data_IF_304307644666
#
_entry.id   IF_304307644666
#
_cell.length_a   1.000
_cell.length_b   1.000
_cell.length_c   1.000
_cell.angle_alpha   90.00
_cell.angle_beta   90.00
_cell.angle_gamma   90.00
#
_symmetry.space_group_name_H-M   'P 1'
#
loop_
_entity.id
_entity.type
_entity.pdbx_description
1 polymer ?
#
# COMPACT_ATOMS: atom_id res chain seq x y z
N UNK A 1 5.20 0.80 -23.59
CA UNK A 1 5.36 0.36 -23.00
C UNK A 1 5.92 -0.97 -22.61
N UNK A 2 6.78 -1.77 -22.42
CA UNK A 2 6.38 -3.32 -22.35
C UNK A 2 6.55 -3.33 -20.59
N UNK A 3 5.70 -4.14 -20.53
CA UNK A 3 5.70 -4.42 -19.25
C UNK A 3 5.43 -5.70 -18.83
N UNK A 4 6.33 -6.21 -17.68
CA UNK A 4 6.16 -7.16 -16.80
C UNK A 4 5.03 -7.46 -15.44
N UNK A 5 4.38 -8.69 -15.04
CA UNK A 5 3.94 -8.86 -14.41
C UNK A 5 4.53 -9.51 -13.10
N UNK A 6 5.25 -9.73 -11.99
CA UNK A 6 5.58 -10.69 -10.93
C UNK A 6 4.76 -11.30 -9.92
N UNK A 7 4.28 -11.88 -9.63
CA UNK A 7 3.19 -12.57 -8.62
C UNK A 7 1.76 -12.32 -9.22
N UNK A 8 1.39 -13.38 -9.66
CA UNK A 8 -0.10 -13.71 -10.68
C UNK A 8 -1.03 -14.19 -9.36
N UNK A 9 -0.70 -13.36 -8.07
CA UNK A 9 -2.46 -13.79 -6.89
C UNK A 9 -2.90 -12.62 -6.97
N UNK A 10 -4.14 -12.45 -6.08
CA UNK A 10 -5.55 -12.50 -5.94
C UNK A 10 -5.32 -10.36 -6.35
N UNK A 11 -4.30 -9.94 -6.16
CA UNK A 11 -4.15 -8.59 -6.66
C UNK A 11 -3.90 -8.17 -7.82
N UNK A 12 -3.16 -9.07 -9.04
CA UNK A 12 -2.60 -9.21 -10.21
C UNK A 12 -2.78 -9.07 -11.05
N UNK A 13 -5.12 -9.48 -10.80
CA UNK A 13 -5.94 -9.08 -11.86
C UNK A 13 -6.18 -7.44 -12.36
N UNK A 14 -6.36 -6.93 -10.97
CA UNK A 14 -6.21 -5.08 -10.59
C UNK A 14 -5.33 -4.59 -11.27
N UNK A 15 -4.15 -4.87 -11.27
CA UNK A 15 -3.01 -4.96 -12.23
C UNK A 15 -2.97 -4.77 -13.18
N UNK A 16 -3.09 -6.35 -13.90
CA UNK A 16 -3.33 -5.95 -15.20
C UNK A 16 -4.27 -5.02 -15.73
N UNK A 17 -5.47 -4.96 -15.42
CA UNK A 17 -6.62 -4.30 -15.60
C UNK A 17 -6.28 -2.46 -16.26
N UNK A 18 -5.28 -2.26 -14.89
CA UNK A 18 -4.33 -0.69 -14.73
C UNK A 18 -3.98 -0.84 -16.06
N UNK A 19 -2.88 -2.17 -16.09
CA UNK A 19 -1.95 -1.36 -16.92
C UNK A 19 -2.85 -1.48 -18.41
N UNK A 20 -4.07 -2.49 -18.44
CA UNK A 20 -4.17 -2.77 -20.29
C UNK A 20 -5.33 -1.49 -20.37
N UNK A 21 -5.30 -0.66 -19.34
CA UNK A 21 -6.51 0.51 -19.43
C UNK A 21 -5.70 2.13 -19.64
N UNK A 22 -4.34 1.81 -19.15
CA UNK A 22 -3.61 2.62 -19.48
C UNK A 22 -2.97 2.53 -20.71
N UNK A 23 -3.30 1.68 -21.99
CA UNK A 23 -2.72 1.47 -22.91
C UNK A 23 -1.55 0.23 -23.28
N UNK A 24 -0.77 -0.13 -21.98
CA UNK A 24 0.41 -0.51 -22.24
C UNK A 24 0.14 -1.75 -21.89
N UNK A 25 1.56 -2.48 -22.75
CA UNK A 25 1.70 -4.12 -23.56
C UNK A 25 2.54 -4.93 -21.99
N UNK A 26 1.39 -5.71 -22.18
CA UNK A 26 1.96 -7.11 -21.22
C UNK A 26 2.60 -7.85 -21.91
N UNK A 27 4.20 -7.93 -21.81
CA UNK A 27 4.75 -9.20 -22.50
C UNK A 27 5.09 -9.87 -21.69
N UNK A 28 5.18 -9.85 -20.40
CA UNK A 28 5.28 -11.40 -19.51
C UNK A 28 4.60 -11.50 -18.31
N UNK A 29 4.21 -12.56 -17.73
CA UNK A 29 4.21 -12.86 -16.77
C UNK A 29 4.76 -13.51 -15.73
N UNK A 30 5.11 -13.27 -14.43
CA UNK A 30 6.29 -14.34 -13.99
C UNK A 30 5.34 -14.99 -12.44
N UNK A 31 4.95 -16.47 -12.06
CA UNK A 31 4.69 -16.60 -11.07
C UNK A 31 5.07 -18.33 -10.57
N UNK A 32 5.85 -18.28 -9.26
CA UNK A 32 6.84 -19.51 -9.00
C UNK A 32 5.55 -20.84 -9.42
N UNK A 33 4.61 -20.31 -9.44
CA UNK A 33 3.22 -21.72 -10.63
C UNK A 33 2.82 -21.26 -11.43
N UNK A 34 3.34 -21.22 -12.31
CA UNK A 34 3.31 -21.16 -13.71
C UNK A 34 1.97 -21.47 -14.29
N UNK A 35 0.69 -22.32 -13.64
CA UNK A 35 -0.30 -22.48 -14.21
C UNK A 35 -0.93 -21.11 -13.35
N UNK A 36 -1.26 -20.35 -12.81
CA UNK A 36 -1.34 -19.05 -11.93
C UNK A 36 -1.34 -17.93 -13.22
N UNK A 37 -0.07 -18.12 -13.59
CA UNK A 37 0.14 -17.38 -14.82
C UNK A 37 -0.48 -17.41 -16.01
N UNK A 38 -1.08 -18.50 -16.20
CA UNK A 38 -1.41 -19.35 -17.57
C UNK A 38 -3.18 -18.72 -17.85
N UNK A 39 -3.39 -19.45 -16.30
CA UNK A 39 -4.89 -18.79 -15.87
C UNK A 39 -5.42 -17.39 -16.43
N UNK A 40 -4.09 -16.59 -15.79
CA UNK A 40 -4.44 -15.38 -15.65
C UNK A 40 -4.29 -14.38 -16.91
N UNK A 41 -2.78 -15.31 -17.74
CA UNK A 41 -3.14 -14.63 -19.37
C UNK A 41 -4.32 -15.12 -20.35
N UNK A 42 -4.88 -16.47 -20.09
CA UNK A 42 -6.30 -16.82 -20.52
C UNK A 42 -7.28 -15.60 -20.49
N UNK A 43 -7.64 -15.31 -19.01
CA UNK A 43 -8.42 -14.65 -18.58
C UNK A 43 -8.44 -13.45 -19.33
N UNK A 44 -7.16 -12.90 -19.55
CA UNK A 44 -7.46 -11.49 -20.03
C UNK A 44 -6.68 -11.41 -21.42
N UNK A 45 -6.89 -12.68 -21.95
CA UNK A 45 -6.50 -12.72 -23.85
C UNK A 45 -5.02 -12.37 -23.92
N UNK A 46 -4.09 -12.13 -23.15
CA UNK A 46 -2.74 -11.40 -23.04
C UNK A 46 -1.85 -12.83 -24.12
N UNK A 47 -1.10 -11.91 -24.69
CA UNK A 47 0.19 -12.78 -25.61
C UNK A 47 1.32 -12.77 -24.86
N UNK A 48 1.20 -12.51 -23.12
CA UNK A 48 2.51 -12.85 -22.56
C UNK A 48 3.12 -14.17 -22.42
N UNK A 49 4.59 -13.69 -22.68
CA UNK A 49 5.12 -14.88 -22.09
C UNK A 49 4.79 -15.56 -21.00
N UNK A 50 5.18 -16.67 -20.14
CA UNK A 50 5.43 -17.15 -19.58
C UNK A 50 6.67 -18.15 -18.27
N UNK A 51 6.67 -17.18 -17.18
CA UNK A 51 8.14 -17.61 -16.27
C UNK A 51 7.78 -17.87 -15.21
N UNK A 52 8.82 -19.11 -14.85
CA UNK A 52 8.42 -19.48 -13.15
C UNK A 52 9.71 -18.70 -12.49
N UNK A 53 10.82 -18.00 -13.22
CA UNK A 53 11.93 -17.38 -12.04
C UNK A 53 12.00 -15.92 -13.15
N UNK A 54 11.55 -14.83 -12.20
CA UNK A 54 11.99 -13.66 -12.99
C UNK A 54 13.31 -13.28 -12.99
N UNK A 55 14.22 -13.93 -12.57
CA UNK A 55 15.55 -13.88 -13.24
C UNK A 55 15.83 -14.10 -14.57
N UNK A 56 15.27 -14.83 -14.80
CA UNK A 56 15.28 -15.60 -16.27
C UNK A 56 14.32 -14.08 -16.89
N UNK A 57 13.26 -13.96 -16.72
CA UNK A 57 12.43 -12.84 -17.28
C UNK A 57 13.42 -11.47 -17.24
N UNK A 58 13.79 -11.28 -16.09
CA UNK A 58 14.20 -10.13 -16.27
C UNK A 58 15.57 -10.39 -17.42
N UNK A 59 16.44 -11.42 -17.67
CA UNK A 59 17.16 -11.59 -18.27
C UNK A 59 16.93 -11.47 -20.19
N UNK A 60 15.83 -12.52 -20.29
CA UNK A 60 14.96 -12.62 -21.62
C UNK A 60 14.43 -11.18 -22.25
N UNK A 61 13.67 -10.38 -21.42
CA UNK A 61 13.06 -9.58 -21.92
C UNK A 61 13.26 -8.29 -21.63
N UNK A 62 13.04 -7.30 -22.64
CA UNK A 62 13.35 -6.15 -22.91
C UNK A 62 12.27 -5.45 -22.13
N UNK A 63 11.85 -4.90 -21.06
CA UNK A 63 11.39 -4.69 -19.92
C UNK A 63 11.14 -2.85 -19.77
N UNK A 64 10.24 -2.48 -19.79
CA UNK A 64 10.18 -0.65 -19.51
C UNK A 64 9.48 -0.62 -17.98
N UNK A 65 9.15 -1.50 -17.37
CA UNK A 65 8.24 -1.37 -16.19
C UNK A 65 7.98 -2.92 -15.79
N UNK A 66 8.20 -2.85 -14.42
CA UNK A 66 7.75 -3.82 -13.35
C UNK A 66 6.23 -3.88 -12.98
N UNK A 67 5.35 -4.50 -12.51
CA UNK A 67 4.41 -4.53 -11.55
C UNK A 67 4.78 -5.57 -10.44
N UNK A 68 4.80 -5.13 -9.50
CA UNK A 68 5.74 -6.34 -8.34
C UNK A 68 4.27 -6.26 -7.24
N UNK A 69 3.93 -7.71 -7.17
CA UNK A 69 2.76 -8.13 -7.15
C UNK A 69 2.55 -9.43 -6.00
N UNK A 70 4.17 -9.69 -5.18
CA UNK A 70 4.53 -10.72 -4.42
C UNK A 70 4.38 -10.71 -3.17
N UNK A 71 4.30 -12.06 -2.29
CA UNK A 71 4.20 -11.93 -1.10
C UNK A 71 5.78 -10.47 -0.55
N UNK A 72 5.56 -10.05 0.63
CA UNK A 72 6.15 -8.63 1.24
C UNK A 72 7.51 -8.72 0.96
N UNK A 73 7.53 -10.07 1.66
CA UNK A 73 9.02 -10.93 2.05
C UNK A 73 10.31 -10.46 0.43
N UNK A 74 9.39 -10.57 -0.42
CA UNK A 74 10.51 -10.79 -1.46
C UNK A 74 10.21 -9.43 -2.64
N UNK A 75 9.49 -8.23 -1.91
CA UNK A 75 9.51 -6.95 -2.46
C UNK A 75 11.10 -6.61 -2.71
N UNK A 76 11.74 -6.96 -1.50
CA UNK A 76 13.29 -6.27 -1.46
C UNK A 76 13.80 -6.99 -2.46
N UNK A 77 14.13 -8.09 -2.93
CA UNK A 77 15.35 -8.70 -3.76
C UNK A 77 14.61 -8.26 -5.17
N UNK A 78 13.55 -8.54 -5.60
CA UNK A 78 13.27 -8.19 -6.39
C UNK A 78 13.34 -7.12 -7.23
N UNK A 79 12.58 -6.02 -6.48
CA UNK A 79 13.42 -4.25 -6.63
C UNK A 79 14.82 -4.28 -7.14
N UNK A 80 15.70 -4.25 -6.10
CA UNK A 80 16.89 -4.61 -6.09
C UNK A 80 17.66 -4.96 -7.64
N UNK A 81 16.65 -6.04 -7.90
CA UNK A 81 17.39 -6.78 -9.29
C UNK A 81 16.68 -6.42 -10.41
N UNK A 82 15.97 -5.23 -10.37
CA UNK A 82 15.08 -4.49 -11.34
C UNK A 82 15.83 -3.31 -11.44
N UNK A 83 16.05 -2.45 -10.41
CA UNK A 83 16.74 -1.38 -10.45
C UNK A 83 17.94 -1.25 -11.20
N UNK A 84 18.60 -2.21 -10.59
CA UNK A 84 20.20 -2.68 -11.27
C UNK A 84 20.13 -2.57 -12.93
N UNK A 85 18.42 -3.35 -13.53
CA UNK A 85 18.75 -2.94 -14.74
C UNK A 85 18.12 -1.65 -15.45
N UNK A 86 18.15 -0.73 -14.40
CA UNK A 86 17.59 0.53 -14.75
C UNK A 86 16.02 0.31 -15.22
N UNK A 87 15.12 -1.10 -14.80
CA UNK A 87 13.54 -0.99 -15.26
C UNK A 87 12.81 -0.33 -14.40
N UNK A 88 12.02 0.36 -14.74
CA UNK A 88 10.81 1.08 -13.68
C UNK A 88 9.69 0.30 -13.04
N UNK A 89 9.65 0.33 -11.90
CA UNK A 89 9.20 -0.59 -11.16
C UNK A 89 7.63 0.17 -10.41
N UNK A 90 6.39 -0.60 -10.41
CA UNK A 90 5.50 0.20 -9.63
C UNK A 90 5.17 -1.20 -8.35
N UNK A 91 4.88 -0.92 -7.24
CA UNK A 91 5.53 -2.15 -5.99
C UNK A 91 3.92 -2.25 -5.06
N UNK A 92 3.95 -3.18 -5.00
CA UNK A 92 2.44 -3.32 -4.27
C UNK A 92 3.41 -2.74 -2.65
N UNK A 93 2.59 -2.51 -1.62
CA UNK A 93 2.93 -2.32 -0.33
C UNK A 93 3.22 -3.51 0.66
N UNK A 94 3.63 -3.34 1.55
CA UNK A 94 4.75 -2.98 1.78
C UNK A 94 6.45 -2.78 0.81
N UNK A 95 7.00 -2.02 0.95
CA UNK A 95 8.16 -2.03 0.37
C UNK A 95 9.38 -2.72 0.45
N UNK A 96 9.15 -3.05 1.43
CA UNK A 96 10.15 -4.24 2.33
C UNK A 96 9.53 -3.97 3.80
N UNK A 97 10.32 -5.34 4.46
CA UNK A 97 9.98 -5.46 6.17
C UNK A 97 10.72 -5.15 7.14
N UNK A 98 12.11 -4.62 7.02
CA UNK A 98 12.58 -3.75 7.44
C UNK A 98 13.35 -2.95 7.29
N UNK A 99 14.22 -2.31 8.63
CA UNK A 99 15.11 -0.64 7.63
C UNK A 99 15.90 -1.05 7.34
N UNK A 100 17.01 -1.84 6.87
CA UNK A 100 17.95 -2.57 6.57
C UNK A 100 17.64 -2.64 4.78
N UNK A 101 16.86 -3.43 4.33
CA UNK A 101 16.64 -3.35 3.54
C UNK A 101 15.68 -2.09 2.91
N UNK A 102 15.11 -1.14 3.84
CA UNK A 102 14.95 0.42 3.26
C UNK A 102 16.12 0.75 2.61
N UNK A 103 17.16 0.88 3.30
CA UNK A 103 18.20 1.62 3.14
C UNK A 103 18.81 0.96 1.94
N UNK A 104 19.03 0.04 1.93
CA UNK A 104 19.92 -0.56 0.70
C UNK A 104 18.47 -1.08 -0.72
N UNK A 105 17.37 -0.74 -0.83
CA UNK A 105 16.36 -0.17 -2.12
C UNK A 105 16.70 1.50 -2.52
N UNK A 106 16.80 2.28 -1.19
CA UNK A 106 17.18 3.60 -1.48
C UNK A 106 18.51 3.57 -2.34
N UNK A 107 19.85 3.12 -1.63
CA UNK A 107 20.91 3.18 -2.42
C UNK A 107 20.71 3.03 -3.70
N UNK A 108 20.26 1.41 -4.24
CA UNK A 108 20.40 1.25 -5.52
C UNK A 108 19.38 2.03 -6.19
N UNK A 109 18.20 2.65 -5.97
CA UNK A 109 17.99 3.54 -6.51
C UNK A 109 17.86 4.99 -6.72
N UNK A 110 19.31 5.26 -6.07
CA UNK A 110 20.25 6.69 -6.49
C UNK A 110 21.40 5.92 -7.49
N UNK A 111 21.67 5.04 -7.35
CA UNK A 111 22.39 4.27 -8.68
C UNK A 111 21.68 3.84 -10.10
N UNK A 112 20.55 3.76 -10.10
CA UNK A 112 19.39 3.39 -10.98
C UNK A 112 18.88 4.75 -11.99
N UNK A 113 18.17 4.58 -12.93
CA UNK A 113 18.03 5.83 -13.80
C UNK A 113 16.60 5.31 -13.58
N UNK A 114 16.02 4.09 -13.32
CA UNK A 114 14.31 4.09 -13.06
C UNK A 114 13.88 4.87 -11.85
N UNK A 115 12.74 4.77 -12.13
CA UNK A 115 11.67 5.22 -11.12
C UNK A 115 10.79 3.78 -10.73
N UNK A 116 10.69 4.37 -9.22
CA UNK A 116 10.12 3.54 -8.28
C UNK A 116 8.65 4.22 -7.62
N UNK A 117 7.61 3.49 -8.10
CA UNK A 117 6.87 3.78 -7.31
C UNK A 117 5.58 3.11 -6.54
N UNK A 118 5.14 3.36 -5.65
CA UNK A 118 4.57 2.39 -4.81
C UNK A 118 3.15 2.73 -4.39
N UNK A 119 2.22 1.51 -4.52
CA UNK A 119 0.76 1.07 -4.26
C UNK A 119 0.39 1.91 -3.39
N UNK A 120 0.23 3.17 -2.80
CA UNK A 120 -1.03 3.53 -1.94
C UNK A 120 -1.96 4.34 -2.59
N UNK A 121 -2.80 3.20 -3.13
CA UNK A 121 -3.80 3.52 -3.99
C UNK A 121 -5.12 4.83 -3.03
N UNK A 122 -5.08 4.81 -1.84
CA UNK A 122 -6.25 5.00 -1.55
C UNK A 122 -5.99 6.80 -1.41
N UNK A 123 -4.86 7.01 -1.44
CA UNK A 123 -4.43 8.48 -2.12
C UNK A 123 -4.96 9.09 -3.33
N UNK A 124 -5.72 8.33 -3.85
CA UNK A 124 -6.04 8.47 -5.33
C UNK A 124 -7.65 8.54 -5.32
N UNK A 125 -8.52 8.35 -3.98
CA UNK A 125 -9.73 8.66 -3.84
C UNK A 125 -10.44 9.78 -3.80
N UNK A 126 -11.20 10.14 -4.78
CA UNK A 126 -12.06 11.64 -4.58
C UNK A 126 -12.23 12.27 -3.32
N UNK A 127 -12.71 11.09 -2.80
CA UNK A 127 -13.01 11.70 -1.03
C UNK A 127 -11.80 12.09 -0.28
N UNK A 128 -10.38 11.53 -0.66
CA UNK A 128 -9.48 11.63 -0.12
C UNK A 128 -8.21 12.61 -0.94
N UNK A 129 -8.76 13.28 -2.14
CA UNK A 129 -8.00 14.42 -3.02
C UNK A 129 -8.67 15.26 -2.50
N UNK A 130 -9.74 15.19 -2.13
CA UNK A 130 -10.79 16.49 -2.11
C UNK A 130 -10.28 16.93 -0.51
N UNK A 131 -10.23 15.93 0.56
CA UNK A 131 -10.10 15.97 1.78
C UNK A 131 -8.63 17.21 2.02
N UNK A 132 -7.57 16.28 0.97
CA UNK A 132 -6.19 16.90 0.68
C UNK A 132 -6.20 17.90 0.59
N UNK A 133 -6.61 18.38 -0.60
CA UNK A 133 -6.99 19.87 -0.95
C UNK A 133 -7.49 21.14 0.29
N UNK A 134 -8.77 20.56 0.58
CA UNK A 134 -9.19 21.44 1.76
C UNK A 134 -8.48 21.73 2.89
N UNK A 135 -8.17 20.89 3.02
CA UNK A 135 -6.58 20.85 4.28
C UNK A 135 -5.27 21.82 3.94
N UNK A 136 -5.29 22.08 2.69
CA UNK A 136 -4.01 23.27 2.34
C UNK A 136 -4.34 24.43 2.90
N UNK A 137 -5.55 24.88 3.09
CA UNK A 137 -6.06 26.50 3.68
C UNK A 137 -6.17 26.13 5.37
N UNK A 138 -5.93 25.23 5.70
CA UNK A 138 -6.17 24.76 7.29
C UNK A 138 -5.57 24.57 7.91
N UNK A 139 -5.70 25.31 9.51
CA UNK A 139 -5.01 24.75 11.10
C UNK A 139 -5.58 23.37 11.28
N UNK A 140 -4.80 22.59 11.48
CA UNK A 140 -5.06 21.43 11.75
C UNK A 140 -5.37 21.09 13.32
N UNK A 141 -5.78 20.77 13.91
CA UNK A 141 -5.71 20.54 15.68
C UNK A 141 -5.61 19.39 15.85
N UNK A 142 -6.29 18.24 15.36
CA UNK A 142 -6.57 17.29 15.84
C UNK A 142 -6.91 15.60 14.66
N UNK A 143 -5.93 14.87 14.37
CA UNK A 143 -6.66 13.74 14.02
C UNK A 143 -6.88 12.24 14.28
N UNK A 144 -7.89 11.47 13.93
CA UNK A 144 -8.24 10.51 14.19
C UNK A 144 -8.27 9.31 13.27
N UNK A 145 -8.11 8.40 13.27
CA UNK A 145 -8.43 7.00 12.38
C UNK A 145 -8.43 5.44 13.16
N UNK A 146 -9.70 4.95 12.49
CA UNK A 146 -9.30 3.50 12.94
C UNK A 146 -9.97 2.82 11.83
N UNK A 147 -9.56 1.56 12.06
CA UNK A 147 -9.63 0.31 11.01
C UNK A 147 -10.56 -0.91 12.03
N UNK A 148 -11.66 -1.58 11.54
CA UNK A 148 -11.74 -2.42 12.76
C UNK A 148 -11.99 -3.66 11.30
N UNK A 149 -11.81 -4.45 11.58
CA UNK A 149 -12.12 -5.34 10.21
C UNK A 149 -11.88 -7.07 11.26
N UNK A 150 -12.17 -7.75 10.21
CA UNK A 150 -12.51 -9.39 10.77
C UNK A 150 -11.22 -10.23 9.56
N UNK A 151 -10.60 -10.73 10.14
CA UNK A 151 -10.03 -11.89 9.79
C UNK A 151 -9.80 -13.24 10.64
N UNK A 152 -10.28 -14.00 10.34
CA UNK A 152 -10.06 -15.27 10.74
C UNK A 152 -8.90 -16.16 10.52
N UNK A 153 -9.02 -18.02 11.01
CA UNK A 153 -8.06 -18.59 10.80
C UNK A 153 -7.47 -19.13 9.20
N UNK A 154 -8.78 -18.87 8.75
CA UNK A 154 -9.13 -19.33 7.16
C UNK A 154 -8.18 -18.01 6.06
N UNK A 155 -8.30 -17.09 6.65
CA UNK A 155 -7.45 -15.56 5.97
C UNK A 155 -6.07 -16.06 5.74
N UNK A 156 -5.89 -16.33 7.18
CA UNK A 156 -4.16 -16.74 7.08
C UNK A 156 -3.63 -18.52 6.60
N UNK A 157 -4.62 -19.16 6.68
CA UNK A 157 -4.02 -20.51 5.99
C UNK A 157 -4.30 -20.10 4.47
N UNK A 158 -4.71 -19.43 4.03
CA UNK A 158 -5.16 -19.10 2.73
C UNK A 158 -3.27 -18.58 1.88
N UNK A 159 -2.62 -18.09 2.99
CA UNK A 159 -1.75 -17.85 2.47
C UNK A 159 -0.09 -17.72 3.45
N UNK A 160 0.47 -19.19 3.39
CA UNK A 160 1.64 -19.16 4.46
C UNK A 160 2.42 -17.99 4.55
N UNK A 161 2.74 -17.01 4.25
CA UNK A 161 3.27 -16.14 4.11
C UNK A 161 2.78 -14.85 5.35
N UNK A 162 1.37 -15.04 5.24
CA UNK A 162 0.97 -14.45 6.37
C UNK A 162 1.31 -14.63 7.69
N UNK A 163 0.47 -13.15 8.95
CA UNK A 163 0.70 -13.90 10.56
C UNK A 163 2.38 -13.97 10.95
N UNK A 164 3.24 -13.99 9.88
CA UNK A 164 4.60 -14.39 10.73
C UNK A 164 5.38 -12.86 10.71
N UNK A 165 6.09 -12.61 11.50
CA UNK A 165 7.25 -11.65 11.38
C UNK A 165 8.31 -11.40 10.12
N UNK A 166 8.86 -12.77 9.88
CA UNK A 166 9.75 -12.95 8.51
C UNK A 166 8.73 -12.79 7.96
N UNK A 167 8.16 -13.43 6.95
CA UNK A 167 7.33 -12.96 5.85
C UNK A 167 6.67 -12.21 5.59
N UNK A 168 5.58 -11.86 6.53
CA UNK A 168 4.89 -10.26 6.10
C UNK A 168 5.45 -8.88 6.99
N UNK A 169 6.26 -8.52 7.51
CA UNK A 169 6.72 -8.09 7.85
C UNK A 169 6.02 -7.49 9.88
N UNK A 170 4.48 -7.67 9.72
CA UNK A 170 3.76 -7.26 10.62
C UNK A 170 2.32 -8.09 10.65
N UNK A 171 1.53 -7.00 11.58
CA UNK A 171 -0.27 -8.12 11.43
C UNK A 171 -0.53 -7.28 10.34
N UNK A 172 -1.76 -6.29 11.47
CA UNK A 172 -2.71 -5.39 11.08
C UNK A 172 -1.94 -4.10 10.89
N UNK A 173 -0.90 -3.31 11.29
CA UNK A 173 -0.24 -2.43 11.22
C UNK A 173 -0.05 -2.84 9.35
N UNK A 174 0.63 -3.71 8.93
CA UNK A 174 1.45 -3.59 7.79
C UNK A 174 0.63 -4.34 6.64
N UNK A 175 -0.38 -5.44 6.95
CA UNK A 175 -1.48 -5.75 6.12
C UNK A 175 -2.65 -5.29 5.49
N UNK A 176 -3.40 -4.61 6.63
CA UNK A 176 -4.33 -3.55 6.64
C UNK A 176 -4.55 -2.21 6.63
N UNK A 177 -3.90 -2.39 7.66
CA UNK A 177 -4.01 -0.53 8.65
C UNK A 177 -3.04 0.32 7.74
N UNK A 178 -1.83 -0.07 7.24
CA UNK A 178 -0.76 0.82 6.27
C UNK A 178 -1.42 1.92 5.21
N UNK A 179 -2.54 1.72 4.59
CA UNK A 179 -3.30 2.90 4.11
C UNK A 179 -4.08 3.71 5.20
N UNK A 180 -4.54 3.42 6.12
CA UNK A 180 -5.08 4.29 6.76
C UNK A 180 -4.40 5.11 7.38
N UNK A 181 -3.19 4.79 7.70
CA UNK A 181 -2.07 5.16 8.64
C UNK A 181 -1.15 6.12 7.31
N UNK A 182 -1.28 6.04 5.94
CA UNK A 182 -0.50 6.59 4.76
C UNK A 182 -1.73 7.73 5.06
N UNK A 183 -2.77 7.98 4.69
CA UNK A 183 -3.49 9.24 4.71
C UNK A 183 -3.98 9.86 6.11
N UNK A 184 -3.67 9.32 7.33
CA UNK A 184 -3.84 10.07 8.14
C UNK A 184 -2.31 10.78 8.31
N UNK A 185 -1.26 10.39 8.19
CA UNK A 185 0.14 10.92 7.89
C UNK A 185 0.43 11.88 6.65
N UNK A 186 -0.81 11.46 5.88
CA UNK A 186 -1.16 12.75 4.55
C UNK A 186 -1.46 13.87 4.57
N UNK A 187 -2.58 13.55 5.65
CA UNK A 187 -3.40 14.88 6.32
C UNK A 187 -2.78 15.60 7.05
N UNK A 188 -2.33 14.61 8.18
CA UNK A 188 -1.48 15.32 9.32
C UNK A 188 -0.16 15.57 9.32
N UNK A 189 0.28 15.20 8.44
CA UNK A 189 1.98 15.72 8.07
C UNK A 189 2.80 14.31 9.34
N UNK A 190 3.89 14.47 9.21
CA UNK A 190 5.12 13.66 10.10
C UNK A 190 5.15 13.97 11.30
N UNK A 191 4.93 13.12 12.41
CA UNK A 191 4.84 12.90 13.53
C UNK A 191 6.67 13.43 13.72
N UNK A 192 6.77 13.64 15.44
CA UNK A 192 7.86 13.53 15.71
C UNK A 192 8.03 12.52 16.64
N UNK A 193 6.76 11.89 17.70
CA UNK A 193 7.17 11.21 18.84
C UNK A 193 6.15 10.43 18.52
N UNK A 194 5.86 8.62 18.85
CA UNK A 194 4.77 8.30 19.21
C UNK A 194 4.54 7.20 20.55
N UNK A 195 3.57 6.94 21.06
CA UNK A 195 3.19 6.31 22.11
C UNK A 195 2.13 5.16 21.77
N UNK A 196 2.37 4.35 22.23
CA UNK A 196 1.19 3.18 21.98
C UNK A 196 2.18 1.54 22.04
N UNK A 197 1.16 0.39 21.87
CA UNK A 197 1.35 -0.64 21.88
C UNK A 197 1.05 -1.17 20.56
N UNK A 198 1.25 -2.45 20.39
CA UNK A 198 0.52 -3.59 19.87
C UNK A 198 0.31 -4.87 20.60
N UNK A 199 -0.99 -5.68 20.36
CA UNK A 199 -1.03 -6.82 21.01
C UNK A 199 -1.30 -7.27 20.01
N UNK A 200 -0.96 -9.39 20.24
CA UNK A 200 -1.73 -10.15 19.64
C UNK A 200 -2.87 -10.59 20.83
N UNK A 201 -4.23 -10.33 20.30
CA UNK A 201 -4.99 -10.95 20.97
C UNK A 201 -6.37 -12.13 21.13
N UNK A 202 -5.92 -12.79 19.51
CA UNK A 202 -6.50 -13.65 18.59
C UNK A 202 -5.99 -14.36 18.02
N UNK A 203 -6.10 -15.55 17.83
CA UNK A 203 -5.51 -16.62 16.79
C UNK A 203 -4.17 -16.76 17.42
N UNK A 204 -3.47 -16.87 18.16
CA UNK A 204 -1.66 -16.71 19.00
C UNK A 204 -1.16 -17.92 18.89
N UNK A 205 -2.18 -18.96 18.64
CA UNK A 205 -1.36 -20.60 18.15
C UNK A 205 -0.93 -20.67 16.96
N UNK A 206 -1.46 -19.53 16.03
CA UNK A 206 -1.64 -19.70 14.28
C UNK A 206 -0.82 -18.35 13.89
N UNK A 207 -0.91 -17.04 14.60
CA UNK A 207 0.18 -16.14 14.00
C UNK A 207 1.03 -15.22 15.24
N UNK A 208 2.27 -14.86 14.71
CA UNK A 208 2.92 -14.14 15.34
C UNK A 208 3.19 -12.60 15.78
N UNK A 209 2.07 -12.39 14.92
CA UNK A 209 1.95 -10.67 14.40
C UNK A 209 0.89 -10.25 15.69
N UNK A 210 0.92 -9.00 15.39
CA UNK A 210 0.25 -8.03 15.65
C UNK A 210 -1.17 -7.86 15.19
N UNK A 211 -2.17 -8.78 16.19
CA UNK A 211 -3.71 -8.24 16.05
C UNK A 211 -4.62 -7.09 16.08
N UNK A 212 -3.96 -6.23 16.85
CA UNK A 212 -4.57 -4.75 17.28
C UNK A 212 -3.39 -3.85 17.37
N UNK A 213 -3.68 -2.65 17.54
CA UNK A 213 -2.61 -1.75 17.50
C UNK A 213 -3.56 -0.31 18.51
N UNK A 214 -2.84 0.05 18.83
CA UNK A 214 -3.21 1.60 19.88
C UNK A 214 -2.58 2.75 19.63
N UNK A 215 -2.51 3.70 19.30
CA UNK A 215 -1.03 4.57 19.35
C UNK A 215 -1.57 6.03 19.43
N UNK A 216 -0.86 6.73 19.97
CA UNK A 216 -1.21 9.02 19.67
C UNK A 216 0.50 8.60 19.10
N UNK A 217 0.37 9.85 18.37
CA UNK A 217 1.18 10.60 17.36
C UNK A 217 1.29 11.86 17.58
N UNK A 218 2.48 12.73 17.77
CA UNK A 218 2.63 13.67 18.28
C UNK A 218 4.00 14.53 17.21
N UNK A 219 3.61 16.26 16.63
CA UNK A 219 4.36 16.15 15.97
C UNK A 219 4.07 17.85 15.64
N UNK A 220 4.09 18.22 14.42
CA UNK A 220 3.16 19.34 13.83
C UNK A 220 2.07 19.58 14.81
N UNK A 221 1.27 18.32 14.23
CA UNK A 221 -0.34 17.86 14.48
C UNK A 221 -0.61 16.83 15.71
N UNK A 222 -1.62 16.56 16.38
CA UNK A 222 -1.38 15.08 17.09
C UNK A 222 -2.35 14.92 16.64
N UNK A 223 -2.17 13.12 16.49
CA UNK A 223 -3.45 12.07 16.00
C UNK A 223 -3.22 10.83 16.72
N UNK A 224 -4.66 10.17 17.02
CA UNK A 224 -4.50 8.86 17.71
C UNK A 224 -4.87 7.67 16.47
N UNK A 225 -4.61 6.74 16.83
CA UNK A 225 -4.90 5.48 15.87
C UNK A 225 -5.32 4.13 16.77
N UNK A 226 -6.31 3.35 15.97
CA UNK A 226 -6.96 2.49 16.77
C UNK A 226 -6.88 1.81 14.91
N UNK A 227 -5.84 0.22 15.47
CA UNK A 227 -7.07 -0.74 14.37
C UNK A 227 -6.50 -2.52 14.94
N UNK A 228 -7.88 -2.90 14.62
CA UNK A 228 -7.75 -4.70 15.37
C UNK A 228 -8.13 -5.21 13.77
N UNK A 229 -7.91 -6.77 13.93
CA UNK A 229 -8.72 -7.33 12.71
C UNK A 229 -9.15 -8.62 13.52
N UNK A 230 -9.96 -8.20 14.76
CA UNK A 230 -10.05 -9.10 15.66
C UNK A 230 -12.04 -8.96 15.89
N UNK A 231 -12.41 -8.32 14.92
CA UNK A 231 -14.05 -7.87 14.99
C UNK A 231 -14.62 -8.97 14.27
N UNK A 232 -16.17 -9.61 14.41
CA UNK A 232 -16.97 -10.17 13.81
C UNK A 232 -17.14 -9.82 12.26
N UNK A 233 -16.45 -8.86 11.98
CA UNK A 233 -17.11 -8.23 10.15
C UNK A 233 -16.19 -7.20 10.10
N UNK A 234 -16.33 -6.85 9.03
CA UNK A 234 -15.44 -5.89 8.48
C UNK A 234 -16.63 -4.34 8.63
N UNK A 235 -16.28 -3.32 9.21
CA UNK A 235 -16.17 -1.70 9.01
C UNK A 235 -15.52 -0.93 8.44
N UNK A 236 -16.41 0.17 7.24
CA UNK A 236 -15.84 1.04 7.18
C UNK A 236 -14.62 1.50 7.69
N UNK A 237 -13.81 2.16 7.09
CA UNK A 237 -12.51 3.02 6.99
C UNK A 237 -12.98 4.24 7.77
N UNK A 238 -12.73 4.47 9.30
CA UNK A 238 -12.74 5.83 9.92
C UNK A 238 -11.77 6.99 9.88
N UNK A 239 -11.69 8.11 9.40
CA UNK A 239 -10.73 9.44 9.50
C UNK A 239 -11.20 10.30 9.67
N UNK A 240 -10.93 11.08 11.00
CA UNK A 240 -11.74 12.37 11.41
C UNK A 240 -10.35 13.49 11.58
N UNK A 241 -10.67 14.47 11.06
CA UNK A 241 -9.40 15.45 10.85
C UNK A 241 -10.38 16.71 11.90
N UNK A 242 -9.66 17.49 13.09
CA UNK A 242 -10.64 18.86 13.25
C UNK A 242 -9.67 19.51 12.90
N UNK A 243 -9.98 20.95 12.17
CA UNK A 243 -9.26 21.93 11.85
C UNK A 243 -9.74 23.34 13.04
N UNK A 244 -9.48 23.90 12.99
CA UNK A 244 -9.61 25.33 13.34
C UNK A 244 -11.45 25.89 12.92
N UNK A 245 -11.61 25.46 11.56
CA UNK A 245 -12.71 25.96 11.30
C UNK A 245 -13.84 24.96 10.58
N UNK A 246 -13.19 23.95 10.19
CA UNK A 246 -13.97 22.82 10.34
C UNK A 246 -13.73 21.15 10.59
N UNK A 247 -14.53 20.09 10.91
CA UNK A 247 -14.52 18.41 10.89
C UNK A 247 -14.87 18.17 9.40
N UNK A 248 -14.07 17.16 9.53
CA UNK A 248 -13.66 16.43 8.09
C UNK A 248 -13.90 15.07 8.92
N UNK A 249 -14.61 14.20 8.16
CA UNK A 249 -14.86 12.60 8.80
C UNK A 249 -14.87 11.98 6.95
N UNK A 250 -13.50 11.04 6.72
CA UNK A 250 -14.07 10.12 5.45
C UNK A 250 -14.44 8.71 6.45
N UNK A 251 -15.28 8.47 6.16
CA UNK A 251 -16.24 7.29 6.75
C UNK A 251 -16.56 5.98 5.01
N UNK A 252 -15.48 4.71 5.15
CA UNK A 252 -15.85 4.30 3.81
C UNK A 252 -14.94 5.39 2.66
N UNK A 253 -15.53 5.52 1.53
CA UNK A 253 -15.27 6.12 0.76
C UNK A 253 -16.18 7.34 0.53
N UNK A 254 -16.63 7.97 1.36
CA UNK A 254 -17.37 9.27 1.82
C UNK A 254 -16.98 9.98 2.35
N UNK A 255 -16.96 11.56 2.09
CA UNK A 255 -16.44 12.68 2.71
C UNK A 255 -17.54 13.42 3.40
N UNK A 256 -17.52 13.38 4.76
CA UNK A 256 -18.25 14.30 5.47
C UNK A 256 -17.35 15.58 5.85
N UNK A 257 -18.39 17.13 5.42
CA UNK A 257 -17.72 17.79 6.40
C UNK A 257 -18.87 18.24 7.19
N UNK A 258 -18.16 18.82 8.37
CA UNK A 258 -19.19 19.37 9.50
C UNK A 258 -20.51 18.10 10.17
N UNK A 259 -20.68 17.26 9.62
CA UNK A 259 -21.54 16.45 9.02
C UNK A 259 -22.22 16.10 7.99
N UNK A 260 -22.06 17.23 7.02
CA UNK A 260 -22.63 16.81 5.91
C UNK A 260 -22.08 15.99 4.70
N UNK A 261 -22.62 15.13 4.24
CA UNK A 261 -21.97 14.77 2.95
C UNK A 261 -21.80 15.18 1.99
N UNK A 262 -20.70 14.87 0.97
CA UNK A 262 -20.17 15.50 0.25
C UNK A 262 -20.33 14.51 -0.74
N UNK A 263 -21.04 14.98 -1.94
CA UNK A 263 -20.96 13.84 -3.22
C UNK A 263 -20.14 14.11 -3.96
N UNK A 264 -19.43 13.37 -4.90
CA UNK A 264 -18.06 12.98 -5.96
C UNK A 264 -19.15 12.37 -6.92
N UNK A 265 -18.23 12.68 -8.02
CA UNK A 265 -18.57 11.19 -9.54
C UNK A 265 -18.61 10.02 -9.19
N UNK A 266 -19.55 9.37 -9.42
CA UNK A 266 -19.25 8.11 -9.34
C UNK A 266 -18.14 7.16 -9.56
N UNK A 267 -17.04 7.10 -8.83
CA UNK A 267 -15.83 5.84 -9.53
C UNK A 267 -16.17 4.60 -9.47
N UNK A 268 -16.45 4.71 -11.31
CA UNK A 268 -16.70 3.00 -11.75
C UNK A 268 -16.12 1.90 -10.82
N UNK A 269 -16.79 0.66 -10.73
CA UNK A 269 -16.46 0.04 -9.59
C UNK A 269 -15.10 -0.54 -9.27
N UNK A 270 -14.59 -0.25 -8.07
CA UNK A 270 -13.56 -0.94 -7.62
C UNK A 270 -13.36 -2.76 -8.08
N UNK A 271 -12.26 -2.93 -8.95
CA UNK A 271 -11.96 -4.40 -8.80
C UNK A 271 -11.05 -5.05 -8.07
N UNK A 272 -11.60 -6.48 -8.20
CA UNK A 272 -11.06 -6.66 -6.50
C UNK A 272 -11.61 -7.28 -5.40
N UNK A 273 -10.88 -6.90 -4.34
CA UNK A 273 -11.97 -7.42 -3.15
C UNK A 273 -12.55 -5.78 -2.74
N UNK A 274 -13.66 -5.82 -2.19
CA UNK A 274 -14.84 -4.50 -2.26
C UNK A 274 -13.81 -3.59 -1.20
N UNK A 275 -12.55 -4.00 0.04
CA UNK A 275 -11.88 -3.35 0.52
C UNK A 275 -10.57 -2.73 0.02
N UNK A 276 -10.58 -2.59 -1.21
CA UNK A 276 -9.50 -2.46 -1.90
C UNK A 276 -9.85 -0.94 -2.54
N UNK A 277 -11.05 -0.64 -3.01
CA UNK A 277 -11.24 0.25 -3.70
C UNK A 277 -11.14 0.86 -4.63
N UNK A 278 -11.58 1.50 -5.60
CA UNK A 278 -11.37 1.94 -6.86
C UNK A 278 -9.97 2.61 -7.59
N UNK A 279 -9.02 2.76 -6.43
CA UNK A 279 -7.89 3.87 -6.49
C UNK A 279 -6.87 3.33 -7.31
N UNK A 280 -6.53 1.96 -7.38
CA UNK A 280 -5.82 1.11 -8.25
C UNK A 280 -5.36 1.81 -9.60
N UNK A 281 -6.39 2.44 -10.18
CA UNK A 281 -6.82 2.19 -11.37
C UNK A 281 -5.78 3.85 -11.71
N UNK A 282 -6.45 4.80 -11.29
CA UNK A 282 -6.08 6.22 -10.78
C UNK A 282 -4.30 6.23 -10.72
N UNK A 283 -4.00 5.25 -9.54
CA UNK A 283 -2.47 5.30 -9.02
C UNK A 283 -1.79 5.24 -10.70
N UNK A 284 -2.13 3.50 -11.29
CA UNK A 284 -1.62 2.63 -12.36
C UNK A 284 -1.74 4.20 -13.54
N UNK A 285 -2.54 4.58 -14.03
CA UNK A 285 -2.74 5.90 -14.91
C UNK A 285 -1.87 6.87 -14.63
N UNK A 286 -1.67 7.36 -13.16
CA UNK A 286 -0.95 8.28 -13.14
C UNK A 286 0.81 8.12 -12.84
N UNK A 287 0.78 6.73 -12.83
CA UNK A 287 2.37 6.22 -12.66
C UNK A 287 2.69 6.09 -14.65
N UNK A 288 2.22 5.79 -15.29
CA UNK A 288 2.26 5.57 -16.33
C UNK A 288 2.47 7.20 -17.54
N UNK A 289 1.48 7.88 -16.62
CA UNK A 289 1.59 8.95 -17.52
C UNK A 289 3.04 10.16 -17.03
N UNK A 290 3.02 9.65 -15.68
CA UNK A 290 4.78 10.36 -15.45
C UNK A 290 5.88 9.90 -15.99
N UNK A 291 5.59 8.42 -15.92
CA UNK A 291 7.08 8.11 -16.95
C UNK A 291 6.83 8.60 -18.68
N UNK A 292 5.64 8.61 -19.20
CA UNK A 292 5.52 9.07 -20.06
C UNK A 292 5.90 10.71 -20.40
N UNK A 293 5.79 11.71 -19.48
CA UNK A 293 5.64 12.96 -19.27
C UNK A 293 7.31 13.34 -18.25
N UNK A 294 7.83 12.10 -18.04
CA UNK A 294 9.43 12.57 -17.13
C UNK A 294 9.21 13.02 -16.03
N UNK A 295 8.20 13.08 -15.44
CA UNK A 295 7.93 13.76 -14.19
C UNK A 295 8.29 12.89 -13.26
N UNK A 296 8.49 13.36 -11.60
CA UNK A 296 8.34 12.34 -10.33
C UNK A 296 6.66 11.84 -10.35
N UNK A 297 6.89 10.70 -9.96
CA UNK A 297 5.69 9.94 -9.81
C UNK A 297 5.64 10.19 -8.11
N UNK A 298 4.59 11.04 -7.65
CA UNK A 298 3.95 11.40 -6.63
C UNK A 298 4.05 10.40 -5.22
N UNK A 299 3.96 9.25 -5.20
CA UNK A 299 3.93 7.98 -4.25
C UNK A 299 5.59 7.29 -4.19
N UNK A 300 6.68 7.96 -4.47
CA UNK A 300 7.93 6.81 -4.47
C UNK A 300 8.24 6.68 -3.02
N UNK A 301 9.51 6.31 -3.18
CA UNK A 301 9.81 6.02 -1.63
C UNK A 301 10.01 6.39 -0.61
N UNK A 302 10.04 7.50 -0.71
CA UNK A 302 10.17 8.84 0.65
C UNK A 302 8.51 9.03 0.79
N UNK A 303 7.56 8.90 0.46
CA UNK A 303 6.43 8.60 0.77
C UNK A 303 6.28 7.78 1.55
N UNK A 304 6.65 6.33 0.66
CA UNK A 304 5.87 4.88 1.50
C UNK A 304 6.81 4.83 2.39
N UNK A 305 8.18 5.46 2.70
CA UNK A 305 8.75 5.13 4.27
C UNK A 305 8.34 5.54 4.75
N UNK A 306 7.56 6.68 5.51
CA UNK A 306 6.61 7.65 6.02
C UNK A 306 6.05 6.72 7.29
N UNK A 307 5.17 5.81 6.30
CA UNK A 307 4.36 4.71 7.20
C UNK A 307 5.29 3.99 8.28
N UNK A 308 6.32 2.97 7.61
CA UNK A 308 7.16 1.95 7.67
C UNK A 308 7.57 2.59 8.61
N UNK A 309 8.70 3.81 8.66
CA UNK A 309 9.03 4.53 10.11
C UNK A 309 8.27 4.45 11.75
N UNK A 310 7.01 5.34 10.97
CA UNK A 310 6.01 5.30 12.37
C UNK A 310 6.07 4.01 12.88
N UNK A 311 5.35 2.96 11.78
CA UNK A 311 4.58 1.21 12.53
C UNK A 311 6.24 0.63 13.27
N UNK A 312 7.33 0.99 12.48
CA UNK A 312 8.65 0.62 13.25
C UNK A 312 9.28 1.17 14.83
N UNK A 313 8.65 2.65 15.01
CA UNK A 313 8.64 3.04 15.30
C UNK A 313 7.75 2.67 16.81
N UNK A 314 6.33 2.34 16.29
CA UNK A 314 5.48 1.89 17.33
C UNK A 314 5.43 0.55 17.79
N UNK A 315 6.44 -0.46 16.72
CA UNK A 315 6.87 -2.17 17.68
C UNK A 315 8.11 -1.91 18.48
N UNK A 316 8.73 -0.43 19.20
CA UNK A 316 9.97 0.00 19.56
C UNK A 316 8.58 0.62 20.90
N UNK A 317 7.92 0.98 20.78
CA UNK A 317 7.28 2.25 21.23
C UNK A 317 6.87 1.44 22.82
N UNK A 318 6.31 -0.04 23.13
CA UNK A 318 5.79 -0.92 23.91
C UNK A 318 5.05 -0.10 25.06
N UNK A 319 4.41 1.12 24.63
CA UNK A 319 3.63 1.95 25.89
C UNK A 319 4.46 3.03 26.14
N UNK A 320 5.88 3.15 25.88
CA UNK A 320 6.81 4.38 26.52
C UNK A 320 6.66 5.46 24.77
N UNK A 321 7.36 6.61 24.89
CA UNK A 321 7.69 7.48 24.47
C UNK A 321 8.84 6.80 23.40
N UNK A 322 8.59 7.31 22.16
CA UNK A 322 9.72 6.93 20.75
C UNK A 322 9.46 7.93 20.16
N UNK A 323 10.96 8.58 19.59
CA UNK A 323 11.57 9.51 18.43
C UNK A 323 11.63 9.10 17.51
N UNK A 324 10.88 9.54 16.15
CA UNK A 324 10.99 8.66 14.73
C UNK A 324 12.12 8.96 14.83
#
# INVERSE_FOLDING_TARGET
>A
MKVALIGTGSIAPVHLRGILEANEEVVALCDIVPEKAEELKKAFNLKAEIYADYKEMLAKENLDVIHLCTPHYLHYEMIISTLKRNINVLAEKPICINKSELTKIKEELRNSSAKLGICLQNRYLPANQTLKSLLEDEEILLGKAKLLWSRDEAYYKASPWRGKWDTAGGGVMINQAIHTLDLLLWFCGLPNKIKGKVTNTNLTDFIEVETTAEFALSGKNQAHFYATTTCSDNFPIEIEIVTTKNKYKIFGDDLYINGSLQEFPEIGPGYGKPYWGAGHKYLIQDFYKCLQEKRPFPIDILEAEKALNVIWALYQSKGEEVYL
#
